data_IF_176190690679
#
_entry.id   IF_176190690679
#
_cell.length_a   1.000
_cell.length_b   1.000
_cell.length_c   1.000
_cell.angle_alpha   90.00
_cell.angle_beta   90.00
_cell.angle_gamma   90.00
#
_symmetry.space_group_name_H-M   'P 1'
#
loop_
_entity.id
_entity.type
_entity.pdbx_description
1 polymer ?
#
# COMPACT_ATOMS: atom_id res chain seq x y z
N UNK A 1 -12.13 -26.05 72.12
CA UNK A 1 -10.83 -27.10 72.78
C UNK A 1 -11.21 -28.25 71.48
N UNK A 2 -12.15 -28.75 70.79
CA UNK A 2 -12.14 -29.75 69.98
C UNK A 2 -11.65 -29.21 68.65
N UNK A 3 -12.03 -27.92 67.99
CA UNK A 3 -11.63 -27.83 66.59
C UNK A 3 -10.41 -28.02 66.38
N UNK A 4 -9.06 -27.36 66.73
CA UNK A 4 -7.76 -27.25 66.72
C UNK A 4 -7.17 -29.24 67.35
N UNK A 5 -7.81 -30.01 67.67
CA UNK A 5 -7.80 -30.94 67.79
C UNK A 5 -8.33 -31.90 66.39
N UNK A 6 -9.12 -31.53 66.00
CA UNK A 6 -9.64 -32.29 65.08
C UNK A 6 -9.25 -31.52 63.20
N UNK A 7 -8.60 -30.39 63.64
CA UNK A 7 -7.91 -30.15 62.13
C UNK A 7 -6.51 -30.76 62.23
N UNK A 8 -5.48 -31.14 63.47
CA UNK A 8 -4.74 -31.06 63.18
C UNK A 8 -4.40 -32.74 63.10
N UNK A 9 -5.76 -33.88 63.48
CA UNK A 9 -5.83 -35.45 62.97
C UNK A 9 -6.04 -35.82 61.58
N UNK A 10 -7.42 -34.78 61.09
CA UNK A 10 -8.18 -35.11 60.04
C UNK A 10 -6.89 -35.40 58.72
N UNK A 11 -5.32 -34.68 58.40
CA UNK A 11 -4.58 -35.13 57.11
C UNK A 11 -3.81 -36.52 57.86
N UNK A 12 -3.66 -36.81 58.95
CA UNK A 12 -3.25 -37.93 59.03
C UNK A 12 -4.28 -39.19 59.36
N UNK A 13 -5.38 -39.22 59.40
CA UNK A 13 -6.34 -40.08 58.97
C UNK A 13 -6.56 -40.45 57.36
N UNK A 14 -6.69 -39.10 56.98
CA UNK A 14 -6.71 -39.62 55.32
C UNK A 14 -5.72 -40.07 54.46
N UNK A 15 -4.72 -39.79 55.01
CA UNK A 15 -3.09 -40.12 54.79
C UNK A 15 -3.10 -41.57 54.67
N UNK A 16 -3.51 -42.00 55.85
CA UNK A 16 -3.78 -43.21 56.26
C UNK A 16 -5.02 -44.44 55.39
N UNK A 17 -6.35 -43.84 55.40
CA UNK A 17 -6.88 -44.42 54.00
C UNK A 17 -6.32 -44.13 53.03
N UNK A 18 -5.58 -42.85 52.33
CA UNK A 18 -5.31 -43.15 51.15
C UNK A 18 -4.52 -44.09 50.42
N UNK A 19 -3.24 -44.68 51.53
CA UNK A 19 -2.36 -45.09 51.42
C UNK A 19 -3.31 -46.86 51.50
N UNK A 20 -4.27 -47.34 52.16
CA UNK A 20 -4.71 -48.35 52.04
C UNK A 20 -5.66 -49.00 50.83
N UNK A 21 -5.61 -47.35 49.52
CA UNK A 21 -6.26 -47.67 48.23
C UNK A 21 -5.20 -48.40 47.26
N UNK A 22 -5.61 -49.06 46.21
CA UNK A 22 -4.87 -49.87 45.19
C UNK A 22 -3.99 -48.67 44.35
N UNK A 23 -2.74 -49.04 43.53
CA UNK A 23 -1.67 -47.80 43.02
C UNK A 23 -2.83 -46.63 42.37
N UNK A 24 -3.52 -47.46 41.02
CA UNK A 24 -4.01 -46.44 40.31
C UNK A 24 -4.66 -45.63 41.20
N UNK A 25 -5.64 -45.92 42.40
CA UNK A 25 -6.94 -45.37 42.47
C UNK A 25 -5.99 -43.97 43.45
N UNK A 26 -4.64 -44.28 43.43
CA UNK A 26 -4.03 -42.99 44.44
C UNK A 26 -3.36 -42.45 43.49
N UNK A 27 -2.82 -42.56 41.98
CA UNK A 27 -2.35 -41.84 41.07
C UNK A 27 -3.53 -40.85 40.44
N UNK A 28 -4.26 -41.66 40.40
CA UNK A 28 -5.66 -41.02 39.48
C UNK A 28 -6.12 -40.14 40.77
N UNK A 29 -6.23 -40.02 41.81
CA UNK A 29 -6.34 -38.62 42.88
C UNK A 29 -5.25 -37.54 42.69
N UNK A 30 -3.78 -37.89 42.71
CA UNK A 30 -3.42 -37.09 42.71
C UNK A 30 -2.90 -36.18 41.55
N UNK A 31 -3.32 -36.66 40.33
CA UNK A 31 -3.64 -36.07 39.30
C UNK A 31 -5.15 -35.33 39.11
N UNK A 32 -6.13 -35.56 39.79
CA UNK A 32 -7.19 -34.60 39.71
C UNK A 32 -6.95 -33.52 40.75
N UNK A 33 -6.04 -33.69 42.13
CA UNK A 33 -5.77 -32.63 42.67
C UNK A 33 -4.50 -31.83 42.50
N UNK A 34 -3.81 -32.39 41.36
CA UNK A 34 -2.96 -31.58 40.52
C UNK A 34 -3.37 -30.46 40.02
N UNK A 35 -4.55 -30.98 39.16
CA UNK A 35 -5.55 -30.15 37.97
C UNK A 35 -6.08 -29.22 38.95
N UNK A 36 -6.78 -29.56 39.71
CA UNK A 36 -7.90 -28.48 41.19
C UNK A 36 -6.75 -27.06 41.54
N UNK A 37 -5.75 -27.99 41.73
CA UNK A 37 -4.63 -26.74 42.20
C UNK A 37 -4.40 -26.17 41.48
N UNK A 38 -4.13 -26.45 39.98
CA UNK A 38 -3.56 -25.62 38.68
C UNK A 38 -4.86 -24.64 38.15
N UNK A 39 -6.43 -24.94 38.46
CA UNK A 39 -7.46 -24.21 38.51
C UNK A 39 -7.42 -23.25 39.16
N UNK A 40 -6.93 -23.51 40.45
CA UNK A 40 -7.23 -22.61 41.59
C UNK A 40 -5.90 -21.70 40.84
N UNK A 41 -4.97 -21.68 41.10
CA UNK A 41 -3.62 -20.91 41.04
C UNK A 41 -4.06 -19.90 39.29
N UNK A 42 -4.59 -20.20 38.44
CA UNK A 42 -5.29 -19.62 37.65
C UNK A 42 -5.99 -18.54 38.10
N UNK A 43 -7.07 -18.73 38.71
CA UNK A 43 -8.36 -18.01 39.05
C UNK A 43 -7.63 -16.90 40.07
N UNK A 44 -7.06 -17.07 40.95
CA UNK A 44 -6.06 -16.65 41.97
C UNK A 44 -5.67 -15.47 41.02
N UNK A 45 -4.65 -15.81 40.12
CA UNK A 45 -4.02 -14.85 38.92
C UNK A 45 -4.98 -14.04 37.99
N UNK A 46 -6.00 -14.55 37.38
CA UNK A 46 -6.97 -13.53 36.96
C UNK A 46 -7.59 -12.51 37.84
N UNK A 47 -7.81 -13.15 39.32
CA UNK A 47 -8.53 -11.88 40.16
C UNK A 47 -7.48 -10.53 40.16
N UNK A 48 -6.23 -11.25 40.63
CA UNK A 48 -5.37 -10.08 40.87
C UNK A 48 -4.71 -9.14 40.28
N UNK A 49 -5.03 -9.53 38.60
CA UNK A 49 -5.26 -9.09 37.18
C UNK A 49 -5.94 -8.20 36.83
N UNK A 50 -7.60 -8.62 37.38
CA UNK A 50 -8.44 -7.60 37.33
C UNK A 50 -8.35 -7.05 38.30
N UNK A 51 -8.24 -6.80 39.77
CA UNK A 51 -8.05 -5.87 40.30
C UNK A 51 -7.10 -4.87 40.35
N UNK A 52 -5.72 -5.14 39.04
CA UNK A 52 -4.83 -3.92 39.42
C UNK A 52 -4.85 -3.72 38.51
N UNK A 53 -5.68 -3.84 37.32
CA UNK A 53 -6.63 -3.34 36.40
C UNK A 53 -7.81 -2.36 37.08
N UNK A 54 -8.80 -2.84 37.32
CA UNK A 54 -9.75 -1.51 38.31
C UNK A 54 -8.83 -0.11 39.35
N UNK A 55 -7.76 -0.72 40.27
CA UNK A 55 -7.46 0.31 41.11
C UNK A 55 -6.56 1.11 40.21
N UNK A 56 -6.26 0.92 38.73
CA UNK A 56 -5.27 1.76 37.91
C UNK A 56 -6.54 2.98 36.70
N UNK A 57 -7.36 1.93 36.39
CA UNK A 57 -8.79 2.62 36.44
C UNK A 57 -9.43 3.73 37.13
N UNK A 58 -9.30 3.16 38.27
CA UNK A 58 -10.21 4.39 39.03
C UNK A 58 -9.17 5.91 38.98
N UNK A 59 -7.74 5.38 39.76
CA UNK A 59 -7.09 6.95 39.73
C UNK A 59 -6.84 7.53 38.34
N UNK A 60 -7.04 6.41 37.29
CA UNK A 60 -6.79 7.49 35.99
C UNK A 60 -8.26 7.92 35.77
N UNK A 61 -9.15 8.14 36.31
CA UNK A 61 -10.69 8.22 36.04
C UNK A 61 -10.90 9.53 36.68
N UNK A 62 -10.67 9.78 38.41
CA UNK A 62 -10.66 10.94 39.04
C UNK A 62 -9.48 11.80 38.49
N UNK A 63 -7.85 11.51 37.70
CA UNK A 63 -7.41 12.75 37.60
C UNK A 63 -7.68 13.41 36.25
N UNK A 64 -8.50 12.73 35.56
CA UNK A 64 -8.87 13.10 33.73
C UNK A 64 -10.64 13.97 34.32
N UNK A 65 -11.12 13.79 35.15
CA UNK A 65 -12.28 14.39 35.90
C UNK A 65 -11.54 16.12 36.28
N UNK A 66 -10.51 15.96 37.02
CA UNK A 66 -10.00 17.46 38.03
C UNK A 66 -8.92 18.53 37.10
N UNK A 67 -8.30 17.20 35.94
CA UNK A 67 -8.01 18.02 34.42
C UNK A 67 -9.25 18.73 33.48
N UNK A 68 -10.16 18.04 33.66
CA UNK A 68 -11.34 18.70 32.34
C UNK A 68 -12.05 19.55 32.93
N UNK A 69 -12.37 19.58 34.77
CA UNK A 69 -12.71 21.01 35.16
C UNK A 69 -11.74 22.25 35.24
N UNK A 70 -10.31 21.56 35.19
CA UNK A 70 -9.67 23.11 35.04
C UNK A 70 -9.67 23.37 33.81
N UNK A 71 -9.53 22.41 33.00
CA UNK A 71 -9.61 22.86 31.55
C UNK A 71 -10.76 23.39 30.84
N UNK A 72 -11.61 23.10 30.94
CA UNK A 72 -12.90 23.62 30.71
C UNK A 72 -13.28 24.97 31.36
N UNK A 73 -12.90 25.15 32.80
CA UNK A 73 -12.94 26.85 33.48
C UNK A 73 -11.97 27.53 33.14
N UNK A 74 -11.43 27.74 32.61
CA UNK A 74 -10.13 28.39 31.85
C UNK A 74 -10.73 28.49 30.70
N UNK A 75 -11.34 27.64 29.81
CA UNK A 75 -11.75 28.05 28.20
C UNK A 75 -13.19 28.47 27.54
N UNK A 76 -13.80 28.15 28.86
CA UNK A 76 -14.94 28.91 29.02
C UNK A 76 -15.16 30.03 29.86
N UNK A 77 -14.06 30.89 30.09
CA UNK A 77 -14.15 31.99 31.24
C UNK A 77 -13.79 33.25 30.16
N UNK A 78 -14.51 34.20 30.41
CA UNK A 78 -14.76 35.49 29.37
C UNK A 78 -13.53 35.93 29.09
N UNK A 79 -12.12 36.09 30.44
CA UNK A 79 -10.98 37.26 30.56
C UNK A 79 -10.21 36.32 30.13
N UNK A 80 -8.90 37.03 29.69
CA UNK A 80 -7.78 36.44 29.03
C UNK A 80 -6.97 36.07 30.20
N UNK A 81 -6.80 35.39 30.47
CA UNK A 81 -5.36 35.04 31.54
C UNK A 81 -3.80 34.60 30.77
N UNK A 82 -2.95 35.16 31.60
CA UNK A 82 -1.59 35.09 31.06
C UNK A 82 -1.49 33.39 30.75
N UNK A 83 -0.74 33.10 29.27
CA UNK A 83 0.04 32.41 29.03
C UNK A 83 0.68 31.12 30.14
N UNK A 84 1.60 32.27 30.98
CA UNK A 84 2.57 31.50 32.11
C UNK A 84 1.27 30.75 33.34
N UNK A 85 0.50 32.26 33.78
CA UNK A 85 -0.67 31.50 34.84
C UNK A 85 -0.99 30.15 34.55
N UNK A 86 -1.67 30.11 33.06
CA UNK A 86 -2.61 28.89 32.72
C UNK A 86 -1.67 27.78 32.75
N UNK A 87 -0.30 27.73 32.01
CA UNK A 87 0.74 26.54 32.36
C UNK A 87 0.89 26.04 33.69
N UNK A 88 1.08 27.14 34.83
CA UNK A 88 1.11 26.67 36.05
C UNK A 88 -0.20 26.21 36.59
N UNK A 89 -1.29 26.32 36.35
CA UNK A 89 -2.16 25.89 37.25
C UNK A 89 -2.53 24.95 36.69
N UNK A 90 -2.30 24.61 35.52
CA UNK A 90 -2.80 23.05 34.64
C UNK A 90 -1.34 22.21 35.55
N UNK A 91 0.11 22.55 35.04
CA UNK A 91 0.74 21.86 35.55
C UNK A 91 1.41 21.49 36.86
N UNK A 92 0.24 21.92 38.04
CA UNK A 92 0.11 22.17 39.49
C UNK A 92 -0.57 20.68 39.39
N UNK A 93 -1.77 20.13 38.85
CA UNK A 93 -2.35 19.01 39.19
C UNK A 93 -1.14 17.67 38.57
N UNK A 94 -0.43 17.87 37.72
CA UNK A 94 0.54 16.62 36.84
C UNK A 94 1.71 17.28 35.49
N UNK A 95 2.32 16.97 35.88
CA UNK A 95 3.92 17.14 34.78
C UNK A 95 2.87 16.95 33.79
N UNK A 96 1.87 17.24 33.36
CA UNK A 96 1.33 17.19 31.58
C UNK A 96 1.96 17.08 30.71
N UNK A 97 2.95 18.22 30.61
CA UNK A 97 3.29 18.65 29.98
C UNK A 97 4.70 17.19 29.20
N UNK A 98 5.09 16.66 29.85
CA UNK A 98 6.20 15.43 29.59
C UNK A 98 5.37 14.47 29.86
N UNK A 99 4.23 14.12 30.21
CA UNK A 99 3.59 13.07 30.19
C UNK A 99 2.37 12.51 28.78
N UNK A 100 3.07 12.03 27.97
CA UNK A 100 2.78 11.72 26.38
C UNK A 100 0.76 11.16 26.74
N UNK A 101 0.21 11.09 28.21
CA UNK A 101 -0.82 10.32 28.37
C UNK A 101 -1.94 12.21 28.72
N UNK A 102 -1.06 12.81 29.23
CA UNK A 102 -1.45 14.15 29.83
C UNK A 102 -1.61 15.34 28.77
N UNK A 103 -0.56 15.29 27.61
CA UNK A 103 -0.99 15.84 25.91
C UNK A 103 -2.47 15.25 25.33
N UNK A 104 -2.69 13.91 25.42
CA UNK A 104 -3.85 13.46 24.81
C UNK A 104 -4.74 13.44 25.44
N UNK A 105 -5.09 13.55 26.66
CA UNK A 105 -6.17 13.97 27.78
C UNK A 105 -6.65 15.45 27.50
N UNK A 106 -5.87 16.59 27.48
CA UNK A 106 -5.44 17.70 27.02
C UNK A 106 -6.01 17.92 25.43
N UNK A 107 -5.60 17.48 24.08
CA UNK A 107 -5.75 17.36 22.97
C UNK A 107 -7.34 16.90 23.16
N UNK A 108 -7.74 15.76 24.00
CA UNK A 108 -8.98 15.19 23.64
C UNK A 108 -10.14 16.71 24.04
N UNK A 109 -9.41 16.88 25.15
CA UNK A 109 -10.77 18.19 25.90
C UNK A 109 -10.41 19.95 24.88
N UNK A 110 -9.80 19.98 24.24
CA UNK A 110 -9.75 21.12 23.25
C UNK A 110 -10.23 20.82 22.05
N UNK A 111 -10.42 19.79 21.41
CA UNK A 111 -11.21 19.28 20.15
C UNK A 111 -12.49 18.93 20.63
N UNK A 112 -13.32 18.69 22.19
CA UNK A 112 -14.02 18.74 22.77
C UNK A 112 -14.73 20.02 22.81
N UNK A 113 -14.02 20.78 23.24
CA UNK A 113 -14.34 22.28 23.36
C UNK A 113 -14.64 23.20 21.76
N UNK A 114 -13.56 22.55 21.04
CA UNK A 114 -13.66 23.43 19.94
C UNK A 114 -14.76 23.00 19.26
N UNK A 115 -15.33 21.59 18.96
CA UNK A 115 -16.69 20.85 18.41
C UNK A 115 -17.95 21.65 19.18
N UNK A 116 -17.85 21.98 20.60
CA UNK A 116 -18.81 22.52 21.16
C UNK A 116 -19.47 23.83 20.77
N UNK A 117 -18.18 24.70 20.79
CA UNK A 117 -17.96 25.85 20.39
C UNK A 117 -18.70 25.78 18.98
N UNK A 118 -18.41 25.22 18.19
CA UNK A 118 -19.09 25.30 16.54
C UNK A 118 -20.30 24.63 16.72
N UNK A 119 -21.38 24.12 17.61
CA UNK A 119 -22.16 23.65 17.53
C UNK A 119 -23.32 24.82 18.37
N UNK A 120 -22.33 25.88 18.63
CA UNK A 120 -23.51 27.41 19.51
C UNK A 120 -23.67 26.80 20.87
N UNK A 121 -23.03 25.98 21.51
CA UNK A 121 -23.48 25.45 22.88
C UNK A 121 -22.78 26.73 23.75
N UNK A 122 -21.66 26.94 23.62
CA UNK A 122 -20.39 27.59 24.59
C UNK A 122 -19.75 29.05 24.13
N UNK A 123 -19.35 29.81 24.21
CA UNK A 123 -18.52 30.63 23.80
C UNK A 123 -16.98 30.47 24.15
N UNK A 124 -16.50 30.02 23.10
CA UNK A 124 -14.90 29.75 23.29
C UNK A 124 -14.03 30.75 23.50
N UNK A 125 -13.25 30.80 24.29
CA UNK A 125 -11.95 32.02 24.55
C UNK A 125 -10.73 31.73 23.71
N UNK A 126 -11.16 32.32 22.61
CA UNK A 126 -9.72 31.97 21.68
C UNK A 126 -8.55 32.50 21.66
N UNK A 127 -7.96 32.93 22.80
CA UNK A 127 -7.06 33.18 23.02
C UNK A 127 -6.27 32.41 24.00
N UNK A 128 -7.25 32.00 25.24
CA UNK A 128 -7.07 30.99 26.36
C UNK A 128 -6.76 29.69 25.93
N UNK A 129 -7.66 29.31 24.51
CA UNK A 129 -7.44 28.27 23.93
C UNK A 129 -6.05 28.39 23.05
N UNK A 130 -5.55 29.47 22.26
CA UNK A 130 -4.36 29.54 21.77
C UNK A 130 -3.21 29.17 22.97
N UNK A 131 -3.38 29.65 24.08
CA UNK A 131 -2.32 29.45 24.76
C UNK A 131 -1.77 28.14 25.23
N UNK A 132 -3.47 27.44 25.78
CA UNK A 132 -3.07 26.24 26.14
C UNK A 132 -2.36 25.32 25.22
N UNK A 133 -3.16 25.54 23.57
CA UNK A 133 -2.47 24.78 22.41
C UNK A 133 -0.85 25.18 22.19
N UNK A 134 -0.17 26.24 22.07
CA UNK A 134 1.13 26.63 21.96
C UNK A 134 1.80 26.36 23.38
N UNK A 135 1.38 27.06 24.62
CA UNK A 135 2.17 26.44 25.81
C UNK A 135 2.82 24.95 26.02
N UNK A 136 1.09 24.04 25.85
CA UNK A 136 1.73 22.37 26.26
C UNK A 136 2.72 21.93 25.04
N UNK A 137 2.75 22.62 23.85
CA UNK A 137 3.09 21.95 22.38
C UNK A 137 2.11 20.92 21.67
N UNK A 138 1.06 20.89 21.71
CA UNK A 138 -0.10 20.19 21.29
C UNK A 138 0.14 19.69 20.00
N UNK A 139 0.11 20.18 18.68
CA UNK A 139 0.73 20.34 17.75
C UNK A 139 1.74 19.57 17.43
N UNK A 140 2.85 20.20 17.83
CA UNK A 140 4.25 19.52 17.72
C UNK A 140 4.37 17.87 18.62
N UNK A 141 3.72 17.80 19.27
CA UNK A 141 3.39 16.23 19.75
C UNK A 141 2.88 15.27 18.91
N UNK A 142 1.64 15.47 18.07
CA UNK A 142 1.08 15.13 17.35
C UNK A 142 2.00 14.65 15.94
N UNK A 143 2.35 16.02 15.38
CA UNK A 143 3.62 15.73 14.68
C UNK A 143 4.62 15.47 14.70
N UNK A 144 5.12 14.56 15.51
CA UNK A 144 6.02 13.92 15.94
C UNK A 144 5.49 12.35 16.22
N UNK A 145 4.47 12.19 16.65
CA UNK A 145 3.29 11.08 16.49
C UNK A 145 3.53 10.70 15.19
N UNK A 146 3.43 11.05 13.96
CA UNK A 146 2.99 10.97 12.71
C UNK A 146 4.25 10.65 12.43
N UNK A 147 5.35 10.22 12.46
CA UNK A 147 6.50 10.00 12.46
C UNK A 147 6.65 8.48 12.61
N UNK A 148 6.05 8.25 13.89
CA UNK A 148 5.72 6.71 14.33
C UNK A 148 5.51 5.12 13.39
N UNK A 149 6.38 4.36 13.55
CA UNK A 149 6.08 2.96 13.11
C UNK A 149 4.63 2.35 12.59
N UNK A 150 3.68 2.80 13.83
CA UNK A 150 2.53 2.21 13.90
C UNK A 150 1.28 3.26 13.65
N UNK A 151 0.60 2.24 12.37
CA UNK A 151 -0.48 2.78 11.85
C UNK A 151 -1.34 3.65 12.54
N UNK A 152 -1.86 2.44 13.83
CA UNK A 152 -2.84 3.12 14.88
C UNK A 152 -2.68 4.86 15.00
N UNK A 153 -0.96 4.80 15.33
CA UNK A 153 -0.97 5.93 15.90
C UNK A 153 -0.76 6.71 15.06
N UNK A 154 -0.38 6.71 13.77
CA UNK A 154 -0.67 7.65 12.46
C UNK A 154 -1.57 8.32 12.56
N UNK A 155 -2.93 7.05 12.02
CA UNK A 155 -4.30 7.63 12.03
C UNK A 155 -4.24 8.49 13.00
N UNK A 156 -4.58 8.38 14.21
CA UNK A 156 -4.73 9.21 15.87
C UNK A 156 -4.14 10.21 15.33
N UNK A 157 -3.27 10.69 14.90
CA UNK A 157 -2.27 12.32 15.33
C UNK A 157 -2.90 12.92 13.89
N UNK A 158 -3.21 11.74 12.96
CA UNK A 158 -3.57 12.92 11.14
C UNK A 158 -5.03 13.44 11.63
N UNK A 159 -6.33 12.40 12.71
CA UNK A 159 -7.20 12.91 13.19
C UNK A 159 -7.37 13.96 13.68
N UNK A 160 -6.05 13.82 15.29
CA UNK A 160 -6.23 14.92 16.09
C UNK A 160 -5.71 16.40 15.38
N UNK A 161 -4.79 16.46 14.65
CA UNK A 161 -4.56 17.52 13.76
C UNK A 161 -5.39 18.41 13.31
N UNK A 162 -6.29 17.39 11.86
CA UNK A 162 -7.23 17.90 11.36
C UNK A 162 -8.65 18.23 12.25
N UNK A 163 -8.95 17.74 13.51
CA UNK A 163 -10.18 18.32 14.66
C UNK A 163 -9.39 19.48 15.43
N UNK A 164 -8.10 19.62 15.76
CA UNK A 164 -7.36 20.86 16.32
C UNK A 164 -7.14 21.97 15.24
N UNK A 165 -6.85 21.77 13.90
CA UNK A 165 -6.61 22.78 12.73
C UNK A 165 -7.48 24.20 13.05
N UNK A 166 -7.24 25.20 14.03
CA UNK A 166 -7.55 26.75 13.56
C UNK A 166 -7.31 27.26 12.20
N UNK A 167 -7.69 28.01 11.69
CA UNK A 167 -8.10 28.67 10.30
C UNK A 167 -6.86 28.74 9.62
N UNK A 168 -5.44 29.26 10.23
CA UNK A 168 -4.42 29.64 10.24
C UNK A 168 -3.13 28.68 9.60
N UNK A 169 -3.37 27.77 9.80
CA UNK A 169 -2.44 26.37 8.87
C UNK A 169 -2.43 26.15 7.18
N UNK A 170 -3.09 27.03 6.58
CA UNK A 170 -2.80 26.91 5.10
C UNK A 170 -1.88 26.59 4.62
N UNK A 171 -0.62 26.04 5.04
CA UNK A 171 0.25 25.11 4.97
C UNK A 171 0.67 23.71 4.72
N UNK A 172 -0.53 22.82 5.23
CA UNK A 172 -0.96 21.50 5.23
C UNK A 172 -2.42 20.82 4.40
N UNK A 173 -2.19 21.92 3.51
CA UNK A 173 -3.69 22.01 2.39
C UNK A 173 -3.22 21.47 1.39
N UNK A 174 -1.84 21.71 0.92
CA UNK A 174 -1.04 20.84 -0.33
C UNK A 174 -0.42 19.61 -0.17
N UNK A 175 -0.99 18.86 1.06
CA UNK A 175 -1.56 17.17 1.09
C UNK A 175 -2.67 16.84 0.86
N UNK A 176 -3.35 17.74 0.16
CA UNK A 176 -4.87 17.07 -0.44
C UNK A 176 -4.69 16.65 -1.70
N UNK A 177 -3.61 15.90 -2.37
CA UNK A 177 -3.43 14.68 -2.67
C UNK A 177 -4.29 13.42 -2.26
N UNK A 178 -4.89 13.94 -0.95
CA UNK A 178 -5.44 12.85 0.05
C UNK A 178 -6.97 12.25 -0.73
N UNK A 179 -7.37 12.59 -1.24
CA UNK A 179 -8.85 12.04 -1.38
C UNK A 179 -8.43 11.32 -3.14
N UNK A 180 -7.88 11.31 -4.14
CA UNK A 180 -7.14 10.71 -5.33
C UNK A 180 -6.10 9.76 -4.35
N UNK A 181 -5.32 9.72 -3.61
CA UNK A 181 -4.79 8.76 -2.61
C UNK A 181 -5.30 7.87 -1.73
N UNK A 182 -6.85 8.97 -1.12
CA UNK A 182 -7.87 7.77 -0.33
C UNK A 182 -8.98 6.97 -1.49
N UNK A 183 -9.37 7.33 -2.50
CA UNK A 183 -9.51 6.29 -3.69
C UNK A 183 -8.63 5.05 -4.27
N UNK A 184 -7.52 5.51 -3.81
CA UNK A 184 -6.52 4.90 -4.74
C UNK A 184 -5.79 3.75 -3.35
N UNK A 185 -6.06 4.27 -2.11
CA UNK A 185 -5.39 3.77 -1.02
C UNK A 185 -6.73 2.85 -0.78
N UNK A 186 -8.03 2.87 -0.48
CA UNK A 186 -9.20 2.39 -0.88
C UNK A 186 -9.34 1.08 -2.04
N UNK A 187 -8.85 1.25 -2.88
CA UNK A 187 -8.94 0.42 -4.42
C UNK A 187 -7.52 -0.31 -4.21
N UNK A 188 -6.70 0.09 -3.13
CA UNK A 188 -5.26 -0.90 -2.95
C UNK A 188 -6.18 -2.09 -1.58
N UNK A 189 -6.75 -1.59 -1.07
CA UNK A 189 -6.88 -2.60 0.63
C UNK A 189 -7.99 -3.15 0.01
N UNK A 190 -9.16 -2.88 -1.07
CA UNK A 190 -9.95 -3.94 -1.63
C UNK A 190 -9.11 -4.88 -2.58
N UNK A 191 -7.64 -4.18 -3.38
CA UNK A 191 -7.19 -5.24 -4.13
C UNK A 191 -6.48 -5.85 -3.20
N UNK A 192 -6.11 -6.12 -1.85
CA UNK A 192 -5.00 -6.76 -0.93
C UNK A 192 -6.29 -7.83 -0.34
N UNK A 193 -7.33 -7.29 -0.13
CA UNK A 193 -8.53 -8.05 0.48
C UNK A 193 -8.77 -9.05 -0.75
N UNK A 194 -8.86 -8.96 -1.81
CA UNK A 194 -9.60 -9.56 -3.12
C UNK A 194 -8.44 -10.93 -3.24
N UNK A 195 -7.20 -10.45 -2.95
CA UNK A 195 -6.03 -11.71 -3.47
C UNK A 195 -5.99 -12.71 -2.92
N UNK A 196 -6.56 -12.90 -1.20
CA UNK A 196 -6.22 -14.09 -0.14
C UNK A 196 -8.07 -14.82 -0.57
N UNK A 197 -8.61 -14.64 -1.60
CA UNK A 197 -10.01 -15.25 -1.93
C UNK A 197 -9.51 -16.94 -3.08
N UNK A 198 -10.07 -17.58 -3.09
CA UNK A 198 -10.50 -18.82 -4.15
C UNK A 198 -9.99 -18.65 -5.22
N UNK A 199 -10.03 -17.42 -6.01
CA UNK A 199 -10.01 -16.87 -7.18
C UNK A 199 -8.86 -15.61 -7.16
N UNK A 200 -7.64 -15.55 -7.86
CA UNK A 200 -6.47 -14.89 -7.34
C UNK A 200 -6.30 -13.45 -8.58
N UNK A 201 -7.06 -14.21 -9.62
CA UNK A 201 -6.87 -13.29 -10.63
C UNK A 201 -8.45 -12.42 -11.35
N UNK A 202 -9.71 -12.87 -10.42
CA UNK A 202 -10.83 -12.38 -10.68
C UNK A 202 -10.84 -10.70 -10.25
N UNK A 203 -9.92 -10.41 -9.43
CA UNK A 203 -9.91 -8.60 -9.71
C UNK A 203 -9.57 -7.76 -10.94
N UNK A 204 -8.67 -8.42 -11.40
CA UNK A 204 -8.04 -8.15 -13.01
C UNK A 204 -9.27 -7.51 -14.00
N UNK A 205 -10.57 -9.18 -13.58
CA UNK A 205 -11.90 -8.78 -14.61
C UNK A 205 -12.50 -7.85 -13.58
N UNK A 206 -12.74 -7.34 -12.90
CA UNK A 206 -13.87 -6.18 -12.47
C UNK A 206 -13.16 -4.91 -12.00
N UNK A 207 -12.28 -4.70 -12.32
CA UNK A 207 -11.58 -3.37 -11.40
C UNK A 207 -10.91 -2.28 -12.13
N UNK A 208 -10.96 -2.38 -13.40
CA UNK A 208 -9.89 -1.50 -14.10
C UNK A 208 -10.83 -1.37 -15.49
N UNK A 209 -12.26 -1.00 -15.75
CA UNK A 209 -12.82 -0.72 -16.70
C UNK A 209 -12.82 -0.02 -17.39
N UNK A 210 -13.06 1.37 -16.09
CA UNK A 210 -13.18 3.18 -16.08
C UNK A 210 -12.07 3.81 -15.63
N UNK A 211 -10.97 3.49 -15.12
CA UNK A 211 -9.68 4.05 -14.81
C UNK A 211 -8.61 3.39 -14.39
N UNK A 212 -7.16 3.62 -14.88
CA UNK A 212 -6.21 2.84 -14.57
C UNK A 212 -5.17 3.64 -13.98
N UNK A 213 -4.85 3.63 -13.06
CA UNK A 213 -3.95 4.84 -12.50
C UNK A 213 -1.90 4.24 -12.49
N UNK A 214 -1.09 4.80 -12.09
CA UNK A 214 0.07 4.55 -11.88
C UNK A 214 0.12 3.59 -10.90
N UNK A 215 -0.03 4.02 -9.78
CA UNK A 215 -0.54 3.41 -8.46
C UNK A 215 -1.15 1.58 -8.92
N UNK A 216 -2.10 1.58 -9.77
CA UNK A 216 -2.72 0.43 -10.10
C UNK A 216 -1.98 -0.61 -10.88
N UNK A 217 -0.97 0.25 -11.73
CA UNK A 217 0.03 -0.23 -12.24
C UNK A 217 0.84 -1.24 -11.37
N UNK A 218 1.62 -0.48 -10.79
CA UNK A 218 2.78 -0.98 -9.42
C UNK A 218 2.14 -2.45 -8.65
N UNK A 219 0.82 -1.86 -8.33
CA UNK A 219 0.71 -2.86 -7.86
C UNK A 219 -0.08 -4.42 -8.81
N UNK A 220 -0.67 -3.90 -9.44
CA UNK A 220 -0.59 -5.07 -10.17
C UNK A 220 0.67 -5.61 -10.81
N UNK A 221 1.86 -4.90 -11.29
CA UNK A 221 2.85 -5.40 -12.04
C UNK A 221 3.55 -6.69 -10.40
N UNK A 222 3.55 -5.42 -9.37
CA UNK A 222 4.16 -6.66 -7.98
C UNK A 222 3.46 -8.13 -7.70
N UNK A 223 1.83 -8.05 -7.89
CA UNK A 223 1.14 -9.05 -7.87
C UNK A 223 1.67 -10.10 -8.77
N UNK A 224 1.69 -9.89 -9.85
CA UNK A 224 1.95 -10.95 -11.11
C UNK A 224 3.47 -11.45 -11.20
N UNK A 225 4.35 -10.43 -10.07
CA UNK A 225 6.07 -10.80 -10.29
C UNK A 225 5.56 -11.90 -9.19
N UNK A 226 4.90 -11.69 -7.94
CA UNK A 226 4.71 -12.60 -6.65
C UNK A 226 3.96 -14.00 -7.04
N UNK A 227 2.98 -13.78 -8.15
CA UNK A 227 2.89 -15.16 -8.75
C UNK A 227 3.42 -15.92 -9.57
N UNK A 228 4.27 -15.27 -10.29
CA UNK A 228 5.12 -15.32 -11.44
C UNK A 228 6.47 -16.57 -10.36
N UNK A 229 7.10 -16.04 -9.11
CA UNK A 229 7.50 -16.78 -8.84
C UNK A 229 7.25 -17.69 -7.82
N UNK A 230 5.62 -18.07 -6.98
CA UNK A 230 4.77 -19.02 -6.67
C UNK A 230 4.41 -19.77 -7.63
N UNK A 231 4.40 -19.87 -9.35
CA UNK A 231 4.27 -20.99 -9.96
C UNK A 231 3.97 -20.30 -11.27
N UNK A 232 2.84 -20.91 -12.27
CA UNK A 232 2.93 -20.19 -13.87
C UNK A 232 1.58 -19.25 -13.80
N UNK A 233 2.15 -18.30 -14.44
CA UNK A 233 1.33 -17.39 -14.51
C UNK A 233 0.35 -17.78 -15.67
N UNK A 234 -1.06 -17.77 -15.90
CA UNK A 234 -1.94 -17.64 -16.79
C UNK A 234 -1.58 -16.75 -18.14
N UNK A 235 -2.10 -17.31 -19.16
CA UNK A 235 -1.83 -16.11 -20.62
C UNK A 235 -2.49 -14.99 -20.40
N UNK A 236 -1.63 -13.74 -19.67
CA UNK A 236 -1.89 -12.70 -20.09
C UNK A 236 -2.87 -11.84 -21.41
N UNK A 237 -2.83 -12.31 -22.28
CA UNK A 237 -3.85 -12.41 -23.54
C UNK A 237 -5.21 -11.72 -23.44
N UNK A 238 -5.81 -12.73 -22.30
CA UNK A 238 -7.17 -12.52 -22.02
C UNK A 238 -7.85 -11.36 -21.92
N UNK A 239 -6.78 -10.78 -20.94
CA UNK A 239 -7.26 -9.58 -20.24
C UNK A 239 -6.93 -8.57 -21.22
N UNK A 240 -6.07 -8.46 -22.77
CA UNK A 240 -5.92 -7.48 -23.60
C UNK A 240 -7.37 -7.35 -24.42
N UNK A 241 -7.91 -8.97 -24.48
CA UNK A 241 -8.67 -9.04 -25.50
C UNK A 241 -9.94 -8.42 -24.90
N UNK A 242 -10.18 -8.84 -23.41
CA UNK A 242 -11.22 -8.53 -22.88
C UNK A 242 -11.57 -6.94 -22.12
N UNK A 243 -10.49 -6.56 -21.80
CA UNK A 243 -10.29 -5.13 -21.41
C UNK A 243 -11.72 -3.99 -22.32
N UNK A 244 -11.27 -2.83 -21.85
CA UNK A 244 -11.95 -1.82 -22.79
C UNK A 244 -10.88 -0.37 -22.55
N UNK A 245 -10.18 -1.00 -21.59
CA UNK A 245 -9.26 0.34 -20.71
C UNK A 245 -8.27 0.23 -21.69
N UNK A 246 -7.51 1.69 -22.65
CA UNK A 246 -6.54 1.35 -23.25
C UNK A 246 -4.91 1.51 -22.74
N UNK A 247 -5.36 1.92 -21.40
CA UNK A 247 -4.52 2.06 -20.63
C UNK A 247 -3.93 0.89 -19.93
N UNK A 248 -4.70 0.53 -19.17
CA UNK A 248 -4.68 -1.21 -18.98
C UNK A 248 -4.59 -2.44 -19.84
N UNK A 249 -5.06 -2.18 -20.75
CA UNK A 249 -4.63 -3.14 -22.26
C UNK A 249 -2.78 -2.43 -22.15
N UNK A 250 -2.58 -1.01 -22.59
CA UNK A 250 -1.21 -0.82 -22.72
C UNK A 250 0.10 -1.61 -21.95
N UNK A 251 -0.51 -1.91 -20.28
CA UNK A 251 0.32 -2.34 -19.24
C UNK A 251 0.24 -3.67 -19.26
N UNK A 252 -1.11 -3.99 -19.62
CA UNK A 252 -0.99 -5.66 -19.75
C UNK A 252 0.09 -6.61 -21.06
N UNK A 253 0.22 -5.41 -22.04
CA UNK A 253 0.90 -6.04 -23.18
C UNK A 253 2.26 -5.58 -22.89
N UNK A 254 2.55 -4.71 -22.13
CA UNK A 254 4.31 -4.35 -21.49
C UNK A 254 4.43 -5.82 -20.34
N UNK A 255 3.60 -6.22 -19.18
CA UNK A 255 3.89 -7.59 -18.66
C UNK A 255 4.00 -8.36 -19.29
N UNK A 256 3.49 -8.58 -20.96
CA UNK A 256 3.70 -9.73 -21.73
C UNK A 256 4.68 -9.92 -22.35
N UNK A 257 5.62 -8.97 -22.26
CA UNK A 257 6.54 -8.88 -22.92
C UNK A 257 8.12 -9.31 -21.66
N UNK A 258 7.96 -8.37 -20.36
CA UNK A 258 8.26 -8.57 -18.97
C UNK A 258 8.24 -9.95 -18.69
N UNK A 259 7.34 -10.43 -19.08
CA UNK A 259 7.04 -12.26 -18.51
C UNK A 259 7.36 -13.30 -19.67
N UNK A 260 8.28 -12.26 -20.91
CA UNK A 260 8.24 -13.32 -22.51
C UNK A 260 7.33 -14.29 -22.31
N UNK A 261 6.22 -14.17 -22.70
CA UNK A 261 4.76 -15.23 -22.47
C UNK A 261 4.89 -15.09 -24.83
N UNK A 262 5.33 -16.01 -24.83
CA UNK A 262 5.38 -16.39 -26.12
C UNK A 262 4.41 -16.80 -26.51
N UNK A 263 3.65 -17.58 -25.89
CA UNK A 263 2.35 -18.16 -26.39
C UNK A 263 1.14 -17.07 -26.54
N UNK A 264 1.12 -15.92 -25.72
CA UNK A 264 0.73 -14.71 -25.83
C UNK A 264 0.63 -13.74 -27.28
N UNK A 265 2.20 -13.86 -28.22
CA UNK A 265 2.46 -13.11 -29.24
C UNK A 265 1.96 -13.37 -30.62
N UNK A 266 1.24 -14.90 -30.96
CA UNK A 266 0.23 -14.43 -32.15
C UNK A 266 -0.94 -13.94 -31.95
N UNK A 267 -1.40 -13.70 -30.72
CA UNK A 267 -3.17 -13.60 -30.08
C UNK A 267 -3.00 -12.10 -29.74
N UNK A 268 -1.74 -11.52 -29.72
CA UNK A 268 -1.18 -9.80 -29.75
C UNK A 268 -1.30 -9.28 -31.17
N UNK A 269 -0.68 -10.46 -32.00
CA UNK A 269 -0.66 -10.06 -33.41
C UNK A 269 -1.70 -9.30 -34.15
N UNK A 270 -2.56 -10.77 -33.84
CA UNK A 270 -3.76 -10.89 -34.69
C UNK A 270 -4.96 -9.33 -34.22
N UNK A 271 -4.58 -9.01 -32.73
CA UNK A 271 -5.44 -7.59 -32.58
C UNK A 271 -5.07 -6.60 -33.52
N UNK A 272 -3.89 -6.46 -33.62
CA UNK A 272 -3.52 -4.83 -34.34
C UNK A 272 -4.20 -4.47 -35.58
N UNK A 273 -4.48 -5.00 -36.65
CA UNK A 273 -5.46 -4.87 -37.72
C UNK A 273 -6.89 -4.13 -37.00
N UNK A 274 -7.04 -4.47 -35.88
CA UNK A 274 -9.07 -4.45 -35.49
C UNK A 274 -8.41 -3.43 -34.10
N UNK A 275 -7.01 -3.15 -33.65
CA UNK A 275 -6.91 -1.98 -32.93
C UNK A 275 -7.40 -0.33 -33.42
N UNK A 276 -8.54 0.28 -32.26
CA UNK A 276 -8.47 1.28 -32.97
C UNK A 276 -7.14 2.55 -32.26
N UNK A 277 -7.00 2.20 -31.36
CA UNK A 277 -5.59 3.13 -30.93
C UNK A 277 -4.27 2.72 -30.88
N UNK A 278 -3.91 3.76 -31.73
CA UNK A 278 -2.32 3.76 -31.91
C UNK A 278 -1.57 3.78 -30.55
N UNK A 279 -1.54 4.28 -29.75
CA UNK A 279 -0.97 3.51 -28.21
C UNK A 279 -1.05 2.46 -28.01
N UNK A 280 -1.79 1.40 -28.03
CA UNK A 280 -2.46 -0.19 -27.87
C UNK A 280 -1.39 -0.25 -29.16
N UNK A 281 -1.66 -0.39 -30.73
CA UNK A 281 -0.68 -0.48 -31.55
C UNK A 281 0.81 -0.52 -31.21
N UNK A 282 1.09 0.79 -30.58
CA UNK A 282 2.95 0.96 -30.05
C UNK A 282 3.11 -0.12 -29.18
N UNK A 283 2.45 -0.37 -28.07
CA UNK A 283 2.59 -1.11 -27.08
C UNK A 283 2.84 -2.27 -27.61
N UNK A 284 2.06 -2.82 -28.82
CA UNK A 284 1.68 -4.23 -29.09
C UNK A 284 2.91 -4.33 -29.89
N UNK A 285 3.51 -3.19 -31.04
CA UNK A 285 4.86 -3.58 -31.68
C UNK A 285 5.77 -3.79 -30.87
N UNK A 286 6.20 -2.92 -29.57
CA UNK A 286 7.37 -2.72 -29.10
C UNK A 286 7.20 -4.01 -28.33
N UNK A 287 6.37 -5.02 -28.01
CA UNK A 287 6.17 -6.23 -27.45
C UNK A 287 6.32 -7.09 -28.14
N UNK A 288 6.12 -6.90 -28.99
CA UNK A 288 6.09 -8.67 -30.51
C UNK A 288 7.77 -8.76 -30.61
N UNK A 289 8.29 -7.14 -30.75
CA UNK A 289 9.67 -6.88 -30.76
C UNK A 289 10.61 -7.06 -29.74
N UNK A 290 9.92 -7.13 -28.31
CA UNK A 290 10.98 -8.01 -27.12
C UNK A 290 10.68 -9.34 -27.58
N UNK A 291 9.67 -9.90 -27.90
CA UNK A 291 9.44 -11.39 -27.96
C UNK A 291 10.21 -11.80 -29.09
N UNK A 292 10.61 -11.26 -30.18
CA UNK A 292 11.50 -11.43 -31.22
C UNK A 292 10.63 -12.37 -32.28
N UNK A 293 9.18 -12.03 -32.28
CA UNK A 293 8.32 -12.70 -32.91
C UNK A 293 8.11 -12.26 -34.58
N UNK A 294 8.61 -12.91 -35.29
CA UNK A 294 9.09 -12.24 -36.71
C UNK A 294 7.71 -12.78 -37.63
N UNK A 295 6.87 -13.98 -37.37
CA UNK A 295 5.84 -14.31 -37.73
C UNK A 295 4.69 -13.34 -38.34
N UNK A 296 5.04 -12.25 -36.87
CA UNK A 296 3.66 -11.56 -37.10
C UNK A 296 4.08 -9.86 -38.08
N UNK A 297 5.71 -10.14 -38.48
CA UNK A 297 5.92 -9.00 -39.25
C UNK A 297 5.46 -8.03 -40.56
N UNK A 298 4.48 -9.65 -41.15
CA UNK A 298 3.09 -8.97 -42.29
C UNK A 298 2.26 -8.55 -41.61
N UNK A 299 1.69 -8.38 -40.47
CA UNK A 299 0.25 -7.66 -39.83
C UNK A 299 1.21 -6.42 -39.14
N UNK A 300 2.15 -6.27 -38.85
CA UNK A 300 3.28 -4.92 -38.23
C UNK A 300 3.09 -3.93 -39.43
N UNK A 301 3.88 -4.81 -40.67
CA UNK A 301 3.78 -3.71 -42.17
C UNK A 301 2.41 -3.10 -42.80
N UNK A 302 1.65 -4.61 -42.37
CA UNK A 302 0.24 -3.86 -42.88
C UNK A 302 -0.21 -2.16 -42.11
N UNK A 303 -0.02 -2.29 -41.24
CA UNK A 303 -0.23 -1.11 -40.23
C UNK A 303 0.38 0.00 -41.04
N UNK A 304 1.66 0.07 -41.27
CA UNK A 304 2.22 1.43 -41.75
C UNK A 304 2.00 2.30 -42.77
N UNK A 305 0.41 1.96 -43.47
CA UNK A 305 -0.65 2.95 -44.59
C UNK A 305 -1.25 3.91 -43.51
N UNK A 306 -1.49 3.18 -42.54
CA UNK A 306 -2.51 3.87 -41.86
C UNK A 306 -2.11 4.44 -40.08
N UNK A 307 -1.10 4.49 -40.10
CA UNK A 307 -0.52 4.61 -38.77
C UNK A 307 0.03 6.04 -38.45
N UNK A 308 -0.07 6.59 -37.25
CA UNK A 308 0.84 8.05 -36.61
C UNK A 308 2.19 7.82 -37.19
N UNK A 309 2.95 9.27 -36.91
CA UNK A 309 4.06 9.16 -37.40
C UNK A 309 4.96 8.55 -36.64
N UNK A 310 4.32 8.74 -35.11
CA UNK A 310 5.57 7.71 -34.33
C UNK A 310 4.82 5.85 -34.42
N UNK A 311 4.06 5.53 -35.21
CA UNK A 311 4.06 4.26 -34.74
C UNK A 311 4.89 3.49 -36.13
N UNK A 312 4.52 4.66 -37.53
CA UNK A 312 5.76 4.17 -38.62
C UNK A 312 7.01 4.22 -37.88
N UNK A 313 7.80 5.20 -37.47
CA UNK A 313 8.85 4.85 -37.09
C UNK A 313 8.91 3.72 -36.18
N UNK A 314 8.53 3.41 -35.34
CA UNK A 314 8.27 2.21 -34.35
C UNK A 314 8.41 0.57 -35.15
N UNK A 315 7.45 0.99 -36.22
CA UNK A 315 7.29 -0.41 -37.51
C UNK A 315 8.76 -0.38 -38.27
N UNK A 316 9.07 0.69 -38.49
CA UNK A 316 10.95 0.96 -39.17
C UNK A 316 11.95 0.20 -38.32
N UNK A 317 12.05 0.47 -36.97
CA UNK A 317 12.90 0.77 -35.98
C UNK A 317 12.65 -1.22 -35.52
N UNK A 318 11.21 -1.68 -35.77
CA UNK A 318 10.99 -3.24 -35.23
C UNK A 318 11.38 -4.49 -36.37
N UNK A 319 11.17 -3.48 -37.78
CA UNK A 319 11.65 -4.45 -39.08
C UNK A 319 13.46 -4.54 -39.08
N UNK A 320 13.69 -3.39 -38.79
CA UNK A 320 15.35 -3.36 -38.67
C UNK A 320 15.87 -4.89 -37.46
N UNK A 321 15.04 -4.69 -35.98
CA UNK A 321 15.45 -5.44 -35.35
C UNK A 321 15.20 -7.16 -35.88
N UNK A 322 13.98 -7.00 -36.46
CA UNK A 322 13.56 -8.45 -37.01
C UNK A 322 15.03 -9.08 -37.95
N UNK A 323 15.86 -8.47 -38.38
CA UNK A 323 16.33 -8.37 -39.69
C UNK A 323 16.09 -9.72 -40.72
N UNK A 324 14.61 -9.73 -41.05
CA UNK A 324 14.23 -10.73 -42.17
C UNK A 324 14.59 -9.93 -43.93
N UNK A 325 14.51 -10.68 -44.42
CA UNK A 325 14.15 -10.51 -46.22
C UNK A 325 13.34 -9.64 -46.87
N UNK A 326 12.25 -9.84 -45.85
CA UNK A 326 10.57 -8.90 -45.83
C UNK A 326 10.60 -7.81 -45.27
N UNK A 327 11.38 -7.39 -44.63
CA UNK A 327 11.61 -6.55 -43.81
C UNK A 327 12.18 -5.16 -44.93
N UNK A 328 13.55 -5.63 -45.53
CA UNK A 328 14.21 -5.00 -46.26
C UNK A 328 13.14 -4.54 -47.50
N UNK A 329 12.67 -5.83 -48.28
CA UNK A 329 11.91 -5.50 -49.31
C UNK A 329 11.05 -4.54 -48.91
N UNK A 330 9.94 -4.44 -47.90
CA UNK A 330 9.60 -3.71 -47.51
C UNK A 330 9.61 -1.87 -47.25
N UNK A 331 11.01 -2.16 -46.52
CA UNK A 331 11.65 -0.74 -46.22
C UNK A 331 11.62 0.04 -47.78
N UNK A 332 12.40 -0.68 -48.71
CA UNK A 332 12.64 -0.10 -50.14
C UNK A 332 11.23 0.29 -50.72
N UNK A 333 10.43 -0.38 -50.78
CA UNK A 333 9.11 0.31 -51.68
C UNK A 333 8.52 1.30 -50.42
N UNK A 334 8.61 1.77 -49.20
CA UNK A 334 8.11 2.36 -48.54
C UNK A 334 9.09 4.11 -48.85
N UNK A 335 10.60 3.46 -48.93
CA UNK A 335 11.74 5.00 -49.24
C UNK A 335 11.02 5.47 -50.77
N UNK A 336 10.03 4.65 -51.50
CA UNK A 336 9.57 5.49 -52.77
C UNK A 336 8.35 5.93 -52.63
N UNK A 337 7.32 5.43 -51.86
CA UNK A 337 6.25 6.02 -51.45
C UNK A 337 6.25 7.51 -50.24
N UNK A 338 7.25 7.09 -49.55
CA UNK A 338 6.85 8.19 -48.39
C UNK A 338 7.30 9.43 -48.56
N UNK A 339 6.44 10.58 -48.43
CA UNK A 339 7.02 12.14 -48.94
C UNK A 339 7.44 12.58 -47.45
N UNK A 340 7.39 12.27 -46.64
CA UNK A 340 7.82 12.94 -45.22
C UNK A 340 9.07 13.46 -45.16
N UNK A 341 10.17 14.08 -45.39
CA UNK A 341 11.73 13.95 -45.10
C UNK A 341 12.60 13.47 -44.06
N UNK A 342 11.79 13.78 -43.06
CA UNK A 342 12.07 13.24 -41.71
C UNK A 342 12.08 11.57 -41.77
N UNK A 343 11.24 11.65 -42.49
CA UNK A 343 11.32 9.44 -42.02
C UNK A 343 11.70 9.21 -43.28
N UNK A 344 11.96 9.69 -44.29
CA UNK A 344 13.50 9.28 -45.53
C UNK A 344 14.27 8.73 -44.62
N UNK A 345 14.63 10.40 -44.17
CA UNK A 345 16.07 9.70 -43.56
C UNK A 345 15.78 8.83 -42.34
N UNK A 346 15.13 8.26 -41.88
CA UNK A 346 15.21 7.87 -40.58
C UNK A 346 15.60 6.00 -41.38
N UNK A 347 14.20 6.61 -42.71
CA UNK A 347 14.33 5.25 -43.20
C UNK A 347 15.58 4.81 -44.41
N UNK A 348 16.57 5.95 -44.85
CA UNK A 348 17.88 5.49 -45.05
C UNK A 348 18.68 4.96 -43.68
N UNK A 349 18.42 5.59 -42.76
CA UNK A 349 19.56 4.92 -42.04
C UNK A 349 19.14 3.99 -41.63
N UNK A 350 17.65 3.21 -41.61
CA UNK A 350 17.43 2.21 -41.24
C UNK A 350 17.86 1.01 -42.21
N UNK A 351 17.98 1.16 -44.27
CA UNK A 351 18.33 0.89 -45.19
C UNK A 351 19.49 0.72 -45.08
N UNK A 352 20.72 1.86 -44.56
CA UNK A 352 22.31 1.15 -44.37
C UNK A 352 22.48 0.08 -43.39
N UNK A 353 21.76 0.35 -42.19
CA UNK A 353 21.82 -0.57 -41.00
C UNK A 353 21.79 -2.27 -41.19
N UNK A 354 20.20 -1.95 -42.07
CA UNK A 354 20.47 -3.67 -42.65
C UNK A 354 21.16 -4.28 -43.60
N UNK A 355 21.79 -3.22 -44.40
CA UNK A 355 22.70 -3.81 -45.64
C UNK A 355 23.85 -3.94 -44.97
N UNK A 356 24.59 -3.14 -44.02
CA UNK A 356 25.87 -3.39 -43.07
C UNK A 356 25.90 -4.91 -42.90
N UNK A 357 24.84 -5.15 -41.72
CA UNK A 357 24.80 -6.18 -41.18
C UNK A 357 24.56 -7.85 -41.85
N UNK A 358 24.01 -7.36 -43.19
CA UNK A 358 23.46 -9.04 -44.02
C UNK A 358 25.08 -9.12 -44.88
N UNK A 359 25.84 -7.72 -44.95
CA UNK A 359 27.57 -8.28 -45.23
C UNK A 359 28.61 -9.03 -44.43
N UNK A 360 28.11 -8.42 -43.33
CA UNK A 360 28.81 -9.07 -41.80
C UNK A 360 28.39 -10.49 -41.42
N UNK A 361 27.00 -11.22 -41.97
CA UNK A 361 26.61 -12.37 -41.49
C UNK A 361 27.50 -13.38 -42.70
N UNK A 362 27.97 -13.08 -43.58
CA UNK A 362 28.89 -14.20 -44.75
C UNK A 362 30.07 -14.83 -44.30
N UNK A 363 30.35 -14.27 -43.11
CA UNK A 363 31.01 -14.55 -41.84
C UNK A 363 30.93 -15.03 -40.62
N UNK A 364 30.74 -16.04 -40.23
CA UNK A 364 30.38 -17.30 -38.85
C UNK A 364 29.68 -16.80 -37.60
N UNK A 365 28.94 -18.14 -37.31
CA UNK A 365 27.76 -18.38 -36.49
C UNK A 365 27.54 -17.74 -35.11
N UNK A 366 26.63 -17.77 -35.04
CA UNK A 366 26.50 -16.74 -33.29
C UNK A 366 26.37 -17.27 -32.41
N UNK A 367 27.30 -16.62 -31.28
CA UNK A 367 27.39 -17.14 -29.57
C UNK A 367 27.32 -16.01 -29.04
N UNK A 368 26.38 -16.06 -27.97
CA UNK A 368 26.68 -14.85 -27.16
C UNK A 368 25.62 -13.38 -27.44
N UNK A 369 24.81 -13.16 -27.44
CA UNK A 369 23.96 -11.96 -27.28
C UNK A 369 24.31 -11.48 -25.59
N UNK A 370 24.66 -11.02 -25.07
CA UNK A 370 24.40 -10.53 -23.09
C UNK A 370 24.83 -9.19 -23.30
N UNK A 371 26.24 -8.79 -24.36
CA UNK A 371 26.46 -7.55 -24.19
C UNK A 371 26.16 -6.20 -25.10
N UNK A 372 24.92 -6.40 -25.75
CA UNK A 372 24.10 -5.67 -26.38
C UNK A 372 22.78 -5.11 -25.51
N UNK A 373 22.41 -6.18 -24.87
CA UNK A 373 21.12 -5.29 -23.87
C UNK A 373 21.46 -4.03 -22.95
N UNK A 374 22.58 -3.90 -22.31
CA UNK A 374 23.03 -3.05 -21.94
C UNK A 374 23.34 -1.93 -21.56
N UNK A 375 23.53 -1.77 -23.13
CA UNK A 375 23.80 0.02 -23.49
C UNK A 375 22.36 0.37 -24.27
N UNK A 376 20.95 -0.53 -24.23
CA UNK A 376 20.37 0.32 -24.57
C UNK A 376 19.45 0.43 -23.51
N UNK A 377 19.32 0.00 -22.21
CA UNK A 377 18.64 -0.65 -21.12
C UNK A 377 19.16 0.83 -19.98
N UNK A 378 19.80 1.52 -20.28
CA UNK A 378 20.05 2.75 -19.81
C UNK A 378 19.48 4.10 -19.10
N UNK A 379 18.06 3.92 -19.73
CA UNK A 379 17.15 5.13 -19.86
C UNK A 379 15.85 4.43 -18.93
N UNK A 380 15.58 3.75 -18.25
CA UNK A 380 14.04 4.08 -17.60
C UNK A 380 13.63 5.57 -17.01
N UNK A 381 13.34 6.36 -17.65
CA UNK A 381 12.82 7.78 -16.96
C UNK A 381 11.54 7.11 -16.31
N UNK A 382 11.29 6.59 -15.31
CA UNK A 382 10.24 6.87 -14.74
C UNK A 382 9.77 8.58 -14.64
N UNK A 383 8.99 9.03 -15.30
CA UNK A 383 8.43 10.68 -15.24
C UNK A 383 8.06 10.37 -13.73
N UNK A 384 8.76 11.18 -12.90
CA UNK A 384 7.64 11.86 -11.53
C UNK A 384 7.71 12.65 -12.08
N UNK A 385 6.08 13.01 -12.18
CA UNK A 385 5.17 14.29 -11.98
C UNK A 385 4.29 14.42 -10.43
#
# INVERSE_FOLDING_TARGET
MYLGYNLQFLPYQLQVKFWSFPFLLRLAALISIALILVLIINKIRSLFNNWKLYVVETEDLSLKEKIETLVNAILFESTNRSEKYILNEIESLHAIKESRRGLKIISKLLIQANSKSRLGEYILNNNNYKHILSGFGIIKFWELELVSNNTSRIHKAKQCLNDLKIEETNSLTNLSKSEEQKKTMARSSKFINKIEGNEPYRFLDESFDTEFTPLDEILVHQFLLQKSNTGRLPLLSRWVRNSKNPDFRIFMVKEIAFFKQLGCASIIASLLPNEPNDNVRLAIIDALTKLNYAQAESQITSCYKNGSLQLKRSIVQTVILFKTRFGLEFLNEIFFEEKNEELKTDLIQALILMRSDINEESEKPIKDNQEVNEILLGNINYQIG
#
